data_IF_326683790967
#
_entry.id   IF_326683790967
#
_cell.length_a   1.000
_cell.length_b   1.000
_cell.length_c   1.000
_cell.angle_alpha   90.00
_cell.angle_beta   90.00
_cell.angle_gamma   90.00
#
_symmetry.space_group_name_H-M   'P 1'
#
loop_
_entity.id
_entity.type
_entity.pdbx_description
1 polymer ?
#
# COMPACT_ATOMS: atom_id res chain seq x y z
N UNK A 1 -19.86 38.55 -10.09
CA UNK A 1 -20.28 37.07 -10.08
C UNK A 1 -19.07 36.31 -10.47
N UNK A 2 -19.16 35.31 -10.46
CA UNK A 2 -17.97 34.08 -10.69
C UNK A 2 -16.95 34.74 -11.62
N UNK A 3 -17.07 35.53 -12.41
CA UNK A 3 -16.09 36.21 -13.52
C UNK A 3 -15.50 37.22 -12.84
N UNK A 4 -16.36 37.97 -12.22
CA UNK A 4 -15.10 39.10 -11.03
C UNK A 4 -14.50 38.79 -9.99
N UNK A 5 -14.67 37.08 -9.57
CA UNK A 5 -14.21 36.33 -8.25
C UNK A 5 -12.82 36.37 -9.02
N UNK A 6 -13.05 35.50 -10.42
CA UNK A 6 -11.65 34.94 -10.85
C UNK A 6 -10.66 35.93 -11.47
N UNK A 7 -11.28 36.94 -12.28
CA UNK A 7 -10.14 38.47 -12.32
C UNK A 7 -9.26 39.12 -11.10
N UNK A 8 -10.16 38.87 -9.95
CA UNK A 8 -9.53 39.31 -8.31
C UNK A 8 -8.67 39.10 -7.78
N UNK A 9 -8.11 37.52 -8.65
CA UNK A 9 -7.26 36.33 -8.10
C UNK A 9 -6.05 35.87 -9.16
N UNK A 10 -6.66 36.61 -10.68
CA UNK A 10 -5.61 36.78 -11.45
C UNK A 10 -5.19 35.09 -12.20
N UNK A 11 -6.82 34.34 -12.03
CA UNK A 11 -6.58 33.02 -13.00
C UNK A 11 -8.01 33.49 -13.58
N UNK A 12 -7.65 32.66 -14.90
CA UNK A 12 -9.17 32.33 -15.84
C UNK A 12 -10.09 31.69 -15.13
N UNK A 13 -11.48 31.95 -15.55
CA UNK A 13 -12.41 31.24 -15.59
C UNK A 13 -11.91 29.69 -15.58
N UNK A 14 -11.27 29.22 -16.17
CA UNK A 14 -11.13 27.88 -16.71
C UNK A 14 -9.84 27.58 -15.71
N UNK A 15 -9.11 27.40 -14.92
CA UNK A 15 -7.93 27.71 -14.05
C UNK A 15 -8.90 27.43 -13.08
N UNK A 16 -9.74 28.69 -12.57
CA UNK A 16 -10.20 28.62 -11.72
C UNK A 16 -11.60 27.34 -11.21
N UNK A 17 -12.16 27.12 -12.12
CA UNK A 17 -13.00 25.92 -12.26
C UNK A 17 -12.16 24.76 -12.38
N UNK A 18 -11.44 24.36 -12.85
CA UNK A 18 -10.32 23.37 -12.60
C UNK A 18 -9.62 22.99 -11.44
N UNK A 19 -9.49 24.15 -10.99
CA UNK A 19 -8.77 24.51 -9.29
C UNK A 19 -9.86 23.99 -8.58
N UNK A 20 -11.18 23.91 -8.42
CA UNK A 20 -12.59 23.91 -7.75
C UNK A 20 -12.73 22.36 -7.36
N UNK A 21 -12.48 22.05 -9.40
CA UNK A 21 -12.73 20.53 -9.36
C UNK A 21 -11.76 19.58 -8.92
N UNK A 22 -10.53 20.16 -9.16
CA UNK A 22 -9.13 19.48 -7.82
C UNK A 22 -9.96 19.48 -6.75
N UNK A 23 -9.94 20.49 -6.08
CA UNK A 23 -10.04 20.39 -4.43
C UNK A 23 -11.23 19.88 -4.13
N UNK A 24 -12.42 19.75 -4.87
CA UNK A 24 -13.41 18.66 -4.84
C UNK A 24 -13.40 17.43 -4.35
N UNK A 25 -12.67 16.92 -5.63
CA UNK A 25 -11.51 15.70 -5.73
C UNK A 25 -10.84 15.02 -4.51
N UNK A 26 -9.84 15.84 -3.85
CA UNK A 26 -9.39 16.21 -2.78
C UNK A 26 -10.00 15.94 -1.30
N UNK A 27 -11.17 16.71 -1.96
CA UNK A 27 -11.75 16.36 0.02
C UNK A 27 -12.85 15.68 -0.24
N UNK A 28 -13.22 14.81 -1.22
CA UNK A 28 -13.96 13.40 -0.90
C UNK A 28 -12.75 12.19 -0.57
N UNK A 29 -11.77 12.31 -1.30
CA UNK A 29 -11.20 11.13 -0.99
C UNK A 29 -10.78 11.82 0.73
N UNK A 30 -10.44 12.93 0.84
CA UNK A 30 -10.12 13.11 2.44
C UNK A 30 -11.37 12.58 3.75
N UNK A 31 -12.61 12.88 2.80
CA UNK A 31 -13.49 12.03 3.41
C UNK A 31 -14.02 11.03 3.56
N UNK A 32 -13.64 10.27 2.78
CA UNK A 32 -13.45 8.91 2.60
C UNK A 32 -12.81 7.93 3.28
N UNK A 33 -11.44 8.69 3.33
CA UNK A 33 -10.24 7.79 3.69
C UNK A 33 -10.59 8.35 5.61
N UNK A 34 -11.27 9.60 5.94
CA UNK A 34 -11.74 9.41 7.24
C UNK A 34 -12.82 8.65 7.61
N UNK A 35 -13.63 8.27 6.96
CA UNK A 35 -14.95 7.62 7.09
C UNK A 35 -14.59 5.74 7.27
N UNK A 36 -13.65 5.83 6.22
CA UNK A 36 -12.99 4.02 6.30
C UNK A 36 -12.06 4.33 7.65
N UNK A 37 -10.85 5.05 8.77
CA UNK A 37 -10.48 4.99 10.04
C UNK A 37 -11.19 5.13 10.96
N UNK A 38 -12.77 5.53 10.68
CA UNK A 38 -13.83 5.75 11.98
C UNK A 38 -13.93 4.48 11.88
N UNK A 39 -14.56 3.73 10.65
CA UNK A 39 -14.96 1.89 10.82
C UNK A 39 -14.21 0.93 11.53
N UNK A 40 -12.69 1.25 11.60
CA UNK A 40 -11.60 0.37 11.62
C UNK A 40 -11.42 -0.05 13.10
N UNK A 41 -11.89 1.34 14.02
CA UNK A 41 -12.18 1.75 15.44
C UNK A 41 -13.03 1.06 16.30
N UNK A 42 -14.18 0.50 15.86
CA UNK A 42 -15.17 -0.33 15.99
C UNK A 42 -15.36 -1.86 16.14
N UNK A 43 -14.18 -2.66 15.46
CA UNK A 43 -14.16 -4.00 15.06
C UNK A 43 -13.22 -4.44 16.31
N UNK A 44 -13.11 -3.94 17.20
CA UNK A 44 -11.87 -4.44 18.02
C UNK A 44 -12.73 -4.87 19.30
N UNK A 45 -13.69 -4.97 19.74
CA UNK A 45 -13.76 -5.87 20.54
C UNK A 45 -15.15 -6.95 20.81
N UNK A 46 -14.59 -8.18 20.64
CA UNK A 46 -15.18 -9.02 21.10
C UNK A 46 -14.17 -10.11 20.92
N UNK A 47 -13.44 -10.61 21.62
CA UNK A 47 -13.03 -12.19 21.57
C UNK A 47 -14.38 -13.31 22.16
N UNK A 48 -14.77 -14.25 21.50
CA UNK A 48 -15.35 -15.24 21.99
C UNK A 48 -14.86 -16.23 22.09
N UNK A 49 -14.49 -16.97 23.46
CA UNK A 49 -13.39 -18.28 23.77
C UNK A 49 -15.20 -19.07 23.72
N UNK A 50 -14.92 -20.32 22.33
CA UNK A 50 -15.07 -21.72 22.48
C UNK A 50 -15.02 -22.74 22.09
N UNK A 51 -14.47 -23.38 23.31
CA UNK A 51 -14.19 -24.75 23.29
C UNK A 51 -14.85 -25.21 22.82
N UNK A 52 -14.32 -26.66 21.63
CA UNK A 52 -15.39 -27.37 21.02
C UNK A 52 -13.90 -29.12 21.11
N UNK A 53 -13.96 -29.39 22.09
CA UNK A 53 -13.60 -30.87 21.99
C UNK A 53 -14.64 -31.81 21.66
N UNK A 54 -14.11 -33.21 21.02
CA UNK A 54 -14.69 -34.36 20.65
C UNK A 54 -16.11 -34.84 19.78
N UNK A 55 -16.15 -35.26 18.63
CA UNK A 55 -16.10 -37.09 18.63
C UNK A 55 -16.01 -37.15 16.80
N UNK A 56 -14.79 -38.40 16.91
CA UNK A 56 -14.65 -39.47 16.48
C UNK A 56 -16.03 -39.44 14.83
N UNK A 57 -15.49 -39.60 13.81
CA UNK A 57 -16.20 -40.41 12.57
C UNK A 57 -14.83 -40.72 10.92
N UNK A 58 -13.90 -41.72 11.39
CA UNK A 58 -13.25 -41.88 10.00
C UNK A 58 -14.47 -42.40 8.68
N UNK A 59 -14.36 -41.86 7.56
CA UNK A 59 -14.33 -42.23 6.59
C UNK A 59 -12.72 -41.61 5.37
N UNK A 60 -11.90 -42.80 5.34
CA UNK A 60 -11.23 -42.29 3.75
C UNK A 60 -11.90 -42.44 2.71
N UNK A 61 -11.87 -41.14 2.14
CA UNK A 61 -11.85 -41.08 0.71
C UNK A 61 -10.53 -40.73 0.19
N UNK A 62 -9.63 -41.28 -0.49
CA UNK A 62 -8.99 -40.94 -1.50
C UNK A 62 -9.32 -40.82 -2.82
N UNK A 63 -9.12 -39.21 -2.83
CA UNK A 63 -8.87 -38.57 -3.53
C UNK A 63 -7.75 -38.24 -4.37
N UNK A 64 -7.22 -38.42 -5.98
CA UNK A 64 -6.22 -38.46 -6.75
C UNK A 64 -5.33 -37.30 -6.57
N UNK A 65 -4.37 -37.33 -6.06
CA UNK A 65 -3.32 -36.25 -6.14
C UNK A 65 -3.01 -35.47 -7.07
N UNK A 66 -3.58 -34.56 -7.96
CA UNK A 66 -2.88 -34.09 -9.44
C UNK A 66 -1.75 -33.49 -8.31
N UNK A 67 -0.36 -34.11 -8.82
CA UNK A 67 0.39 -32.78 -8.10
C UNK A 67 0.19 -31.62 -9.51
N UNK A 68 -0.04 -30.96 -9.13
CA UNK A 68 0.49 -29.32 -9.89
C UNK A 68 1.44 -28.43 -9.36
N UNK A 69 2.88 -28.20 -9.79
CA UNK A 69 3.62 -27.67 -9.30
C UNK A 69 3.47 -26.19 -8.48
N UNK A 70 3.77 -26.66 -7.41
CA UNK A 70 3.31 -25.26 -6.42
C UNK A 70 4.72 -24.13 -7.14
N UNK A 71 4.11 -23.69 -8.15
CA UNK A 71 4.95 -22.18 -8.05
C UNK A 71 4.59 -21.39 -7.00
N UNK A 72 5.42 -21.07 -5.95
CA UNK A 72 5.36 -20.31 -5.14
C UNK A 72 6.41 -18.82 -5.36
N UNK A 73 6.09 -18.31 -6.30
CA UNK A 73 6.85 -17.20 -6.61
C UNK A 73 6.17 -15.94 -6.17
N UNK A 74 6.19 -15.91 -4.72
CA UNK A 74 6.56 -14.74 -3.91
C UNK A 74 7.55 -14.01 -4.32
N UNK A 75 7.85 -13.18 -4.90
CA UNK A 75 8.95 -12.32 -4.93
C UNK A 75 8.84 -12.00 -3.49
N UNK A 76 9.79 -12.38 -2.97
CA UNK A 76 9.91 -11.70 -1.62
C UNK A 76 10.39 -9.88 -1.75
N UNK A 77 8.82 -9.13 -1.49
CA UNK A 77 9.19 -8.19 -0.92
C UNK A 77 10.10 -7.55 -0.07
N UNK A 78 11.92 -7.38 -0.10
CA UNK A 78 12.83 -7.69 0.99
C UNK A 78 12.77 -6.27 1.11
N UNK A 79 11.83 -6.34 2.10
CA UNK A 79 11.80 -4.65 3.39
C UNK A 79 14.00 -4.89 3.52
N UNK A 80 14.24 -3.72 2.57
CA UNK A 80 15.16 -3.47 2.67
C UNK A 80 15.59 -1.99 3.23
N UNK A 81 16.35 -1.28 4.21
CA UNK A 81 16.61 -0.12 4.53
C UNK A 81 16.64 0.56 3.38
N UNK A 82 16.05 1.44 3.30
CA UNK A 82 15.81 2.33 2.72
C UNK A 82 16.05 4.18 2.68
N UNK A 83 17.13 4.63 2.94
CA UNK A 83 17.69 6.13 3.57
C UNK A 83 16.66 7.09 3.11
N UNK A 84 15.76 7.11 2.32
CA UNK A 84 14.76 7.84 1.62
C UNK A 84 13.83 7.99 1.91
N UNK A 85 13.41 6.75 2.96
CA UNK A 85 11.99 6.44 3.97
C UNK A 85 12.48 6.59 5.20
N UNK A 86 13.61 5.56 5.45
CA UNK A 86 13.69 5.30 6.91
C UNK A 86 14.97 6.28 7.82
N UNK A 87 14.72 6.95 9.05
CA UNK A 87 16.17 7.06 9.79
C UNK A 87 17.01 5.68 9.81
N UNK A 88 18.11 6.34 9.64
CA UNK A 88 19.36 4.68 9.43
C UNK A 88 20.45 5.45 10.32
N UNK A 89 20.24 4.62 11.84
CA UNK A 89 21.77 4.60 12.53
C UNK A 89 22.83 3.65 12.15
N UNK A 90 23.53 4.10 12.26
CA UNK A 90 24.80 2.90 11.55
C UNK A 90 25.45 2.52 13.42
N UNK A 91 26.31 0.82 13.66
CA UNK A 91 26.64 0.76 14.13
C UNK A 91 28.11 -0.04 14.29
N UNK A 92 28.80 0.66 14.70
CA UNK A 92 30.56 -0.14 14.34
C UNK A 92 30.78 -1.26 15.76
N UNK A 93 31.08 -2.11 15.43
CA UNK A 93 31.30 -3.14 16.33
C UNK A 93 32.83 -3.20 16.84
N UNK A 94 33.35 -3.47 17.77
CA UNK A 94 35.04 -3.44 17.66
C UNK A 94 35.41 -4.86 16.78
N UNK A 95 34.60 -5.92 17.36
CA UNK A 95 34.87 -6.93 16.37
C UNK A 95 33.97 -7.84 16.18
N UNK A 96 33.90 -9.34 15.26
CA UNK A 96 32.96 -9.65 14.44
C UNK A 96 31.95 -10.26 15.74
N UNK A 97 30.54 -9.67 16.12
CA UNK A 97 29.85 -10.48 17.03
C UNK A 97 28.87 -11.46 16.03
N UNK A 98 28.20 -12.50 16.40
CA UNK A 98 27.60 -13.62 16.44
C UNK A 98 25.68 -12.73 16.26
N UNK A 99 25.22 -13.02 15.02
CA UNK A 99 24.19 -12.79 14.72
C UNK A 99 23.25 -13.07 15.65
N UNK A 100 23.42 -14.36 16.62
CA UNK A 100 22.87 -14.97 17.66
C UNK A 100 22.84 -13.78 18.59
N UNK A 101 23.82 -13.82 19.23
CA UNK A 101 23.50 -12.28 20.67
C UNK A 101 22.94 -11.17 19.86
N UNK A 102 23.36 -10.35 18.36
CA UNK A 102 22.79 -9.16 18.17
C UNK A 102 21.15 -9.82 18.04
N UNK A 103 20.36 -10.52 17.44
CA UNK A 103 19.14 -11.22 17.65
C UNK A 103 18.52 -11.38 19.04
N UNK A 104 19.40 -12.17 20.02
CA UNK A 104 19.08 -12.09 21.66
C UNK A 104 18.75 -10.33 22.04
N UNK A 105 19.06 -9.31 21.90
CA UNK A 105 18.40 -7.96 22.09
C UNK A 105 17.76 -7.65 21.15
N UNK A 106 17.80 -7.83 19.89
CA UNK A 106 16.60 -7.22 19.26
C UNK A 106 15.07 -8.14 19.47
N UNK A 107 15.32 -9.28 19.78
CA UNK A 107 13.85 -9.87 20.35
C UNK A 107 13.43 -9.25 21.43
N UNK A 108 13.97 -8.62 21.75
CA UNK A 108 13.43 -7.26 23.28
C UNK A 108 12.26 -6.20 22.76
N UNK A 109 13.12 -6.07 21.44
CA UNK A 109 12.18 -4.68 20.32
C UNK A 109 10.60 -4.56 20.52
N UNK A 110 10.02 -4.19 20.38
CA UNK A 110 8.29 -4.39 19.95
C UNK A 110 8.47 -4.92 18.32
N UNK A 111 7.71 -5.45 18.18
CA UNK A 111 7.75 -6.64 17.00
C UNK A 111 6.47 -5.58 16.61
N UNK A 112 5.33 -5.36 16.96
CA UNK A 112 4.51 -4.50 16.33
C UNK A 112 4.48 -2.80 16.48
N UNK A 113 4.84 -2.04 15.59
CA UNK A 113 4.57 -0.57 15.20
C UNK A 113 4.42 -0.22 14.45
N UNK A 114 3.30 1.35 14.51
CA UNK A 114 2.94 2.02 13.79
C UNK A 114 4.20 2.34 12.43
N UNK A 115 5.45 2.09 13.20
CA UNK A 115 6.48 2.92 12.28
C UNK A 115 7.29 1.73 12.14
N UNK A 116 7.59 1.00 11.16
CA UNK A 116 7.95 -0.43 11.64
C UNK A 116 9.67 0.05 11.29
N UNK A 117 10.32 -0.89 11.97
CA UNK A 117 11.82 -0.57 12.12
C UNK A 117 12.66 -2.21 11.48
N UNK A 118 13.54 -1.97 11.58
CA UNK A 118 14.94 -2.76 10.76
C UNK A 118 16.02 -2.83 11.36
N UNK A 119 16.58 -4.08 11.39
CA UNK A 119 18.30 -4.13 11.48
C UNK A 119 18.63 -5.00 10.12
N UNK A 120 19.65 -4.93 9.94
CA UNK A 120 20.96 -4.99 8.79
C UNK A 120 22.12 -5.11 9.26
N UNK A 121 22.90 -6.42 9.12
CA UNK A 121 24.42 -6.46 9.20
C UNK A 121 25.67 -6.55 7.93
N UNK A 122 26.68 -6.30 8.05
CA UNK A 122 27.26 -6.13 6.86
C UNK A 122 27.59 -7.39 6.64
N UNK A 123 27.81 -8.25 5.56
CA UNK A 123 28.49 -9.59 5.90
C UNK A 123 29.74 -8.75 5.10
N UNK A 124 30.81 -9.49 5.97
CA UNK A 124 32.47 -9.43 5.48
C UNK A 124 32.33 -10.51 4.16
N UNK A 125 32.83 -9.95 3.22
CA UNK A 125 33.15 -11.23 1.68
C UNK A 125 34.59 -11.01 2.04
N UNK A 126 34.68 -12.01 0.84
CA UNK A 126 36.05 -12.27 0.41
C UNK A 126 36.61 -11.28 0.03
N UNK A 127 37.92 -10.44 -0.09
CA UNK A 127 38.71 -9.48 -0.88
C UNK A 127 37.81 -9.40 -2.54
N UNK A 128 37.45 -8.53 -2.65
CA UNK A 128 37.13 -8.03 -3.97
C UNK A 128 35.88 -8.33 -4.40
N UNK A 129 34.57 -8.43 -3.89
CA UNK A 129 33.29 -8.94 -3.87
C UNK A 129 32.29 -7.49 -3.05
N UNK A 130 31.58 -6.45 -3.42
CA UNK A 130 30.70 -5.67 -2.85
C UNK A 130 30.29 -6.21 -1.59
N UNK A 131 30.65 -4.90 -0.64
CA UNK A 131 30.08 -5.29 0.53
C UNK A 131 28.77 -5.44 0.54
N UNK A 132 27.96 -6.14 1.22
CA UNK A 132 26.65 -6.66 0.96
C UNK A 132 25.55 -6.52 2.28
N UNK A 133 24.87 -5.75 2.56
CA UNK A 133 23.69 -5.65 3.86
C UNK A 133 22.73 -6.79 3.29
N UNK A 134 22.37 -7.37 4.80
CA UNK A 134 21.45 -8.60 4.91
C UNK A 134 20.80 -8.40 6.11
N UNK A 135 19.41 -8.57 6.80
CA UNK A 135 18.94 -8.86 7.91
C UNK A 135 19.45 -9.47 8.79
N UNK A 136 19.95 -9.33 9.74
CA UNK A 136 20.15 -10.37 10.91
C UNK A 136 20.00 -11.37 10.93
N UNK A 137 21.00 -12.77 10.90
CA UNK A 137 20.74 -14.02 10.59
C UNK A 137 21.25 -14.45 12.20
N UNK A 138 20.49 -15.24 12.62
CA UNK A 138 21.24 -15.98 13.70
C UNK A 138 22.87 -16.91 14.14
N UNK A 139 22.54 -17.77 12.43
CA UNK A 139 23.87 -18.07 11.68
C UNK A 139 25.12 -16.86 11.10
N UNK A 140 25.21 -15.54 11.17
CA UNK A 140 25.75 -14.73 10.59
C UNK A 140 26.68 -14.56 11.45
N UNK A 141 27.65 -13.52 11.25
CA UNK A 141 28.87 -12.84 12.05
C UNK A 141 29.21 -11.59 11.27
N UNK A 142 28.95 -10.65 12.17
CA UNK A 142 28.94 -9.02 11.45
C UNK A 142 30.01 -7.74 12.30
N UNK A 143 30.69 -6.99 11.60
CA UNK A 143 31.10 -6.28 11.79
C UNK A 143 30.48 -4.99 12.30
N UNK A 144 29.56 -4.63 11.19
CA UNK A 144 28.72 -3.21 11.16
C UNK A 144 26.97 -3.73 11.50
N UNK A 145 26.74 -3.07 11.65
CA UNK A 145 25.03 -3.12 11.97
C UNK A 145 24.81 -1.50 11.69
N UNK A 146 23.26 -1.71 11.01
CA UNK A 146 22.50 -0.51 11.04
C UNK A 146 21.16 -0.88 11.40
N UNK A 147 20.50 0.05 12.17
CA UNK A 147 19.40 0.22 12.31
C UNK A 147 18.50 1.03 11.85
N UNK A 148 17.14 0.89 11.52
CA UNK A 148 16.71 2.17 10.76
C UNK A 148 14.86 2.13 11.36
N UNK A 149 14.71 3.05 10.98
CA UNK A 149 12.89 3.23 11.60
C UNK A 149 12.03 4.22 10.41
N UNK A 150 10.99 3.63 10.21
CA UNK A 150 10.22 3.84 9.25
C UNK A 150 10.19 6.00 8.96
N UNK A 151 10.04 6.97 9.01
CA UNK A 151 10.19 8.08 9.09
C UNK A 151 8.37 8.31 8.42
N UNK A 152 7.82 8.23 7.80
CA UNK A 152 6.33 8.28 7.92
C UNK A 152 5.63 6.83 6.85
N UNK A 153 3.96 7.45 7.08
CA UNK A 153 3.25 6.31 6.02
C UNK A 153 2.11 6.72 6.00
N UNK A 154 0.97 6.29 5.31
CA UNK A 154 -0.39 6.86 5.37
C UNK A 154 -1.08 7.29 6.53
N UNK A 155 -0.55 7.18 8.20
CA UNK A 155 -1.03 7.85 9.15
C UNK A 155 -0.52 8.97 9.47
N UNK A 156 0.83 9.17 9.00
CA UNK A 156 1.73 10.54 9.06
C UNK A 156 3.33 10.46 9.08
N UNK A 157 4.31 11.52 9.55
CA UNK A 157 5.03 11.39 10.38
C UNK A 157 4.86 10.79 11.52
N UNK A 158 6.33 10.14 11.61
CA UNK A 158 6.93 9.28 12.62
C UNK A 158 7.39 10.94 13.91
N UNK A 159 6.80 10.68 15.54
CA UNK A 159 6.45 11.96 16.45
C UNK A 159 7.41 11.63 17.15
N UNK A 160 8.32 12.46 18.01
CA UNK A 160 8.76 12.65 19.00
C UNK A 160 9.10 11.68 19.87
N UNK A 161 8.07 10.77 20.07
CA UNK A 161 7.92 9.74 21.16
C UNK A 161 8.28 8.70 20.51
N UNK A 162 7.82 8.13 19.19
CA UNK A 162 8.53 6.86 18.76
C UNK A 162 9.78 7.05 18.04
N UNK A 163 10.27 8.24 18.06
CA UNK A 163 11.84 8.12 17.56
C UNK A 163 12.90 8.37 18.67
N UNK A 164 12.38 8.89 20.07
CA UNK A 164 13.30 8.80 20.77
C UNK A 164 13.41 7.71 21.63
N UNK A 165 11.97 6.93 21.70
CA UNK A 165 12.30 5.59 21.91
C UNK A 165 12.81 4.46 21.30
N UNK A 166 12.98 4.74 19.65
CA UNK A 166 13.99 3.96 18.65
C UNK A 166 15.27 4.42 18.97
N UNK A 167 16.05 5.62 18.43
CA UNK A 167 16.88 6.26 19.12
C UNK A 167 17.32 5.69 20.92
N UNK A 168 16.73 5.70 21.82
CA UNK A 168 17.09 4.59 23.17
C UNK A 168 17.50 3.69 22.87
N UNK A 169 16.34 2.74 21.94
CA UNK A 169 16.99 1.49 22.44
C UNK A 169 18.16 0.86 21.07
N UNK A 170 18.34 1.72 19.83
CA UNK A 170 19.69 1.65 18.91
C UNK A 170 20.93 2.19 20.20
N UNK A 171 20.68 2.91 21.06
CA UNK A 171 22.10 3.48 21.89
C UNK A 171 22.23 2.58 22.73
N UNK A 172 20.79 1.58 23.54
CA UNK A 172 20.79 0.68 24.09
C UNK A 172 22.01 -0.87 23.62
N UNK A 173 21.33 -0.96 22.58
CA UNK A 173 22.38 -1.72 21.66
C UNK A 173 23.46 -1.77 21.70
N UNK A 174 23.92 -0.37 21.04
CA UNK A 174 25.22 -0.11 21.01
C UNK A 174 25.93 -0.66 22.45
N UNK A 175 25.30 -0.07 23.39
CA UNK A 175 25.96 -0.62 24.75
C UNK A 175 26.16 -1.70 24.90
N UNK A 176 25.36 -2.55 24.82
CA UNK A 176 25.61 -4.44 24.66
C UNK A 176 26.83 -4.68 23.78
N UNK A 177 26.71 -4.21 22.76
CA UNK A 177 27.65 -4.72 21.65
C UNK A 177 28.85 -3.93 21.85
N UNK A 178 29.39 -2.78 22.36
CA UNK A 178 30.40 -2.22 22.54
C UNK A 178 30.70 -1.30 20.98
N UNK A 179 29.35 -1.34 20.73
CA UNK A 179 30.11 -0.86 19.41
C UNK A 179 29.48 0.74 19.40
N UNK A 180 30.41 1.58 18.80
CA UNK A 180 30.29 3.32 18.33
C UNK A 180 29.26 3.12 17.51
N UNK A 181 28.76 4.32 17.91
CA UNK A 181 26.93 4.95 17.04
C UNK A 181 27.38 6.11 17.26
N UNK A 182 26.41 6.46 15.66
CA UNK A 182 26.88 7.77 15.79
C UNK A 182 25.19 8.32 15.31
N UNK A 183 24.36 9.35 16.37
CA UNK A 183 22.83 9.23 16.59
C UNK A 183 22.74 10.55 15.79
N UNK A 184 21.80 10.38 15.02
CA UNK A 184 21.71 11.81 14.07
C UNK A 184 20.58 13.24 15.24
N UNK A 185 20.86 14.14 15.33
CA UNK A 185 19.65 15.05 15.87
C UNK A 185 18.49 14.88 15.99
N UNK A 186 17.28 14.69 17.14
CA UNK A 186 16.01 14.01 16.98
C UNK A 186 15.49 15.13 15.99
N UNK A 187 15.30 16.72 15.89
CA UNK A 187 14.99 17.54 15.29
C UNK A 187 15.12 17.53 14.39
N UNK A 188 16.26 17.42 13.54
CA UNK A 188 16.41 17.21 11.83
C UNK A 188 15.84 16.36 11.02
N UNK A 189 15.65 14.62 11.92
CA UNK A 189 14.73 13.82 11.50
C UNK A 189 13.22 13.93 11.48
N UNK A 190 13.00 14.72 12.60
CA UNK A 190 12.03 15.26 12.52
C UNK A 190 10.97 16.17 11.34
N UNK A 191 12.33 16.77 10.86
CA UNK A 191 11.86 17.71 9.91
C UNK A 191 12.42 16.76 8.64
N UNK A 192 12.71 15.97 8.82
CA UNK A 192 12.92 15.58 6.87
C UNK A 192 11.89 14.16 7.31
N UNK A 193 11.43 13.76 8.52
CA UNK A 193 9.82 13.07 8.43
C UNK A 193 8.54 14.24 8.30
N UNK A 194 8.25 15.01 8.49
CA UNK A 194 7.48 15.93 8.47
C UNK A 194 7.92 16.60 6.78
N UNK A 195 8.92 16.51 6.12
CA UNK A 195 8.83 17.13 4.61
C UNK A 195 8.69 15.49 3.84
N UNK A 196 8.95 14.32 4.19
CA UNK A 196 7.98 12.93 3.01
C UNK A 196 6.93 12.74 3.06
N UNK A 197 6.49 13.36 4.50
CA UNK A 197 5.07 13.18 5.35
C UNK A 197 4.54 14.00 4.19
N UNK A 198 4.52 15.18 4.08
CA UNK A 198 4.14 16.40 2.85
C UNK A 198 4.54 15.48 1.43
N UNK A 199 5.54 15.46 1.34
CA UNK A 199 5.60 14.75 -0.17
C UNK A 199 4.82 13.75 -0.21
N UNK A 200 4.64 12.34 0.39
CA UNK A 200 3.35 11.67 0.81
C UNK A 200 2.14 11.88 0.07
N UNK A 201 1.91 12.92 0.93
CA UNK A 201 0.25 13.46 0.94
C UNK A 201 0.13 13.86 -0.70
N UNK A 202 0.92 14.53 -1.70
CA UNK A 202 0.84 15.54 -2.84
C UNK A 202 0.43 14.11 -3.06
N UNK A 203 1.37 12.68 -3.67
CA UNK A 203 1.69 11.66 -4.50
C UNK A 203 0.24 10.20 -4.03
N UNK A 204 0.00 10.49 -3.09
CA UNK A 204 -1.13 9.44 -2.36
C UNK A 204 -2.58 9.59 -2.84
N UNK A 205 -2.45 9.29 -4.35
CA UNK A 205 -3.80 9.33 -4.91
C UNK A 205 -4.33 8.04 -5.17
N UNK A 206 -5.56 7.57 -4.99
CA UNK A 206 -6.48 6.53 -5.49
C UNK A 206 -7.46 6.57 -6.35
N UNK A 207 -7.40 6.37 -7.85
CA UNK A 207 -8.79 6.63 -8.81
C UNK A 207 -9.53 5.81 -8.83
N UNK A 208 -10.30 5.90 -8.99
CA UNK A 208 -11.92 4.76 -9.34
C UNK A 208 -12.39 5.28 -10.68
N UNK A 209 -12.98 4.55 -10.75
CA UNK A 209 -13.99 4.02 -12.26
C UNK A 209 -15.01 2.97 -11.76
N UNK A 210 -15.82 4.12 -11.92
CA UNK A 210 -17.48 3.57 -11.56
C UNK A 210 -18.62 3.18 -12.47
N UNK A 211 -18.89 2.08 -12.51
CA UNK A 211 -19.78 1.37 -13.61
C UNK A 211 -21.30 1.51 -13.09
N UNK A 212 -22.37 2.24 -13.54
CA UNK A 212 -23.73 2.23 -13.03
C UNK A 212 -24.30 1.13 -14.01
N UNK A 213 -25.31 0.50 -13.56
CA UNK A 213 -26.52 -0.05 -14.64
C UNK A 213 -26.92 1.02 -15.45
N UNK A 214 -27.27 0.43 -16.76
CA UNK A 214 -28.42 1.76 -17.56
C UNK A 214 -29.64 1.38 -17.28
N UNK A 215 -30.36 0.23 -17.00
CA UNK A 215 -31.53 -0.09 -16.43
C UNK A 215 -31.81 -1.09 -15.70
N UNK A 216 -31.52 -2.23 -15.54
CA UNK A 216 -31.99 -2.98 -14.16
C UNK A 216 -30.42 -3.07 -13.82
N UNK A 217 -30.79 -3.06 -12.24
CA UNK A 217 -29.65 -3.17 -11.09
C UNK A 217 -29.08 -5.12 -11.02
N UNK A 218 -27.87 -5.17 -11.29
CA UNK A 218 -27.23 -6.50 -11.25
C UNK A 218 -27.57 -7.04 -9.78
N UNK A 219 -27.08 -8.58 -10.16
CA UNK A 219 -27.04 -9.28 -9.45
C UNK A 219 -25.65 -9.58 -8.99
N UNK A 220 -25.19 -10.68 -7.71
CA UNK A 220 -23.64 -10.34 -7.57
C UNK A 220 -22.64 -11.25 -8.10
N UNK A 221 -23.81 -12.33 -9.06
CA UNK A 221 -23.37 -13.65 -9.79
C UNK A 221 -22.72 -12.94 -11.11
N UNK A 222 -24.28 -11.97 -11.30
CA UNK A 222 -23.49 -11.27 -12.39
C UNK A 222 -22.43 -10.31 -12.76
N UNK A 223 -22.03 -10.08 -12.13
CA UNK A 223 -20.66 -9.30 -11.53
C UNK A 223 -19.69 -10.09 -11.76
N UNK A 224 -19.93 -11.15 -10.67
CA UNK A 224 -18.50 -12.48 -10.13
C UNK A 224 -18.54 -12.86 -11.87
N UNK A 225 -19.47 -13.19 -12.61
CA UNK A 225 -19.38 -13.53 -13.45
C UNK A 225 -18.51 -13.04 -14.46
N UNK A 226 -18.71 -12.07 -15.12
CA UNK A 226 -18.29 -10.90 -15.88
C UNK A 226 -16.67 -10.20 -15.33
N UNK A 227 -16.53 -10.46 -14.31
CA UNK A 227 -15.01 -9.89 -13.82
C UNK A 227 -13.93 -11.17 -13.75
N UNK A 228 -14.64 -12.46 -13.93
CA UNK A 228 -13.83 -13.61 -14.06
C UNK A 228 -13.70 -14.18 -15.13
N UNK A 229 -14.11 -13.91 -16.20
CA UNK A 229 -14.33 -13.65 -17.58
C UNK A 229 -13.37 -13.05 -18.05
N UNK A 230 -13.45 -11.52 -17.41
CA UNK A 230 -12.34 -10.55 -17.89
C UNK A 230 -10.76 -11.05 -16.86
N UNK A 231 -10.74 -11.67 -16.38
CA UNK A 231 -9.79 -12.45 -15.87
C UNK A 231 -8.88 -11.59 -14.98
N UNK A 232 -10.18 -11.17 -13.62
CA UNK A 232 -10.01 -10.96 -12.41
C UNK A 232 -9.80 -12.26 -11.46
N UNK A 233 -9.00 -12.19 -9.99
CA UNK A 233 -9.33 -12.89 -9.51
C UNK A 233 -9.56 -12.61 -8.08
N UNK A 234 -10.65 -13.37 -7.57
CA UNK A 234 -11.30 -13.07 -6.76
C UNK A 234 -10.43 -12.93 -5.25
N UNK A 235 -10.38 -12.27 -4.23
CA UNK A 235 -9.58 -12.00 -3.00
C UNK A 235 -9.55 -12.96 -2.09
N UNK A 236 -9.20 -13.58 -0.83
CA UNK A 236 -9.27 -14.38 -0.15
C UNK A 236 -10.94 -14.58 0.91
N UNK A 237 -10.71 -12.87 1.48
CA UNK A 237 -11.93 -12.45 1.62
C UNK A 237 -13.27 -12.29 1.44
N UNK A 238 -13.37 -12.33 -0.10
CA UNK A 238 -14.39 -12.15 -1.21
C UNK A 238 -14.65 -11.41 -0.88
N UNK A 239 -14.37 -10.17 -1.01
CA UNK A 239 -14.57 -8.83 -0.53
C UNK A 239 -14.18 -7.82 -2.02
N UNK A 240 -13.49 -8.40 -2.96
CA UNK A 240 -12.64 -7.50 -4.27
C UNK A 240 -12.28 -8.95 -5.08
N UNK A 241 -12.06 -8.11 -6.29
CA UNK A 241 -11.97 -9.00 -7.54
C UNK A 241 -10.54 -8.11 -7.77
N UNK A 242 -8.62 -8.77 -7.78
CA UNK A 242 -7.80 -8.18 -8.36
C UNK A 242 -7.74 -8.36 -9.63
N UNK A 243 -7.15 -7.45 -10.43
CA UNK A 243 -6.77 -7.14 -11.42
C UNK A 243 -4.90 -7.67 -11.13
N UNK A 244 -4.31 -8.90 -12.08
CA UNK A 244 -2.76 -9.43 -11.48
C UNK A 244 -2.19 -9.16 -12.69
N UNK A 245 -1.07 -8.30 -13.45
CA UNK A 245 -0.24 -8.70 -14.34
C UNK A 245 1.35 -8.44 -13.93
N UNK A 246 2.08 -9.71 -13.92
CA UNK A 246 2.79 -10.11 -13.45
C UNK A 246 3.56 -10.18 -11.75
N UNK A 247 2.21 -10.69 -11.35
CA UNK A 247 2.25 -10.88 -9.91
C UNK A 247 2.02 -10.16 -9.52
N UNK A 248 1.57 -8.72 -10.00
CA UNK A 248 1.42 -7.73 -8.73
C UNK A 248 -0.15 -7.87 -9.07
N UNK A 249 -0.63 -7.10 -8.03
CA UNK A 249 -2.25 -6.52 -7.87
C UNK A 249 -2.01 -4.97 -8.91
N UNK A 250 -2.49 -4.80 -9.62
CA UNK A 250 -2.76 -3.23 -10.56
C UNK A 250 -3.46 -2.63 -10.05
N UNK A 251 -5.08 -2.94 -9.82
CA UNK A 251 -5.69 -2.73 -9.38
C UNK A 251 -7.28 -3.71 -8.88
N UNK A 252 -8.08 -3.30 -8.00
CA UNK A 252 -8.67 -4.27 -7.61
C UNK A 252 -10.93 -4.13 -8.35
N UNK A 253 -11.41 -4.29 -8.15
CA UNK A 253 -12.90 -4.09 -8.70
C UNK A 253 -13.51 -4.79 -7.23
N UNK A 254 -14.92 -3.54 -6.47
CA UNK A 254 -15.21 -3.58 -5.39
C UNK A 254 -17.04 -3.79 -6.56
N UNK A 255 -17.78 -4.63 -5.95
CA UNK A 255 -19.41 -4.09 -5.90
C UNK A 255 -20.00 -3.51 -4.91
N UNK A 256 -20.33 -2.30 -4.72
CA UNK A 256 -21.00 -2.09 -3.65
C UNK A 256 -20.24 -2.25 -2.33
N UNK A 257 -20.57 -2.71 -1.10
CA UNK A 257 -20.16 -3.44 -0.14
C UNK A 257 -20.76 -4.58 -0.18
N UNK A 258 -20.51 -5.26 -0.83
CA UNK A 258 -21.43 -7.12 -0.78
C UNK A 258 -19.63 -7.96 -0.77
N UNK A 259 -20.05 -8.93 -0.32
CA UNK A 259 -19.20 -10.35 0.05
C UNK A 259 -19.23 -11.17 -1.34
N UNK A 260 -18.80 -11.55 -2.22
CA UNK A 260 -19.12 -12.79 -2.84
C UNK A 260 -18.74 -13.96 -2.64
N UNK A 261 -18.17 -14.25 -1.48
CA UNK A 261 -18.05 -15.61 -0.32
C UNK A 261 -19.58 -15.61 0.49
N UNK A 262 -19.76 -14.59 1.29
CA UNK A 262 -20.80 -14.80 2.21
C UNK A 262 -22.31 -14.27 1.92
N UNK A 263 -22.83 -13.26 1.00
CA UNK A 263 -23.49 -12.79 0.71
C UNK A 263 -24.48 -13.75 -0.53
N UNK A 264 -25.46 -13.64 -0.35
CA UNK A 264 -26.69 -14.33 -1.41
C UNK A 264 -26.37 -14.02 -3.15
N UNK A 265 -25.64 -14.88 -3.59
CA UNK A 265 -25.24 -13.95 -5.32
C UNK A 265 -26.55 -13.63 -6.05
N UNK A 266 -27.48 -14.15 -5.94
CA UNK A 266 -28.76 -14.37 -6.57
C UNK A 266 -29.62 -13.01 -6.21
N UNK A 267 -29.31 -13.08 -4.88
CA UNK A 267 -30.78 -12.15 -4.24
C UNK A 267 -29.90 -10.31 -3.93
N UNK A 268 -28.55 -10.61 -3.50
CA UNK A 268 -28.10 -9.45 -3.46
C UNK A 268 -28.02 -8.31 -4.72
N UNK A 269 -28.24 -6.88 -4.55
CA UNK A 269 -28.73 -6.12 -5.49
C UNK A 269 -27.68 -5.05 -5.82
N UNK A 270 -27.11 -5.34 -6.92
CA UNK A 270 -25.83 -4.36 -7.09
C UNK A 270 -26.32 -3.26 -7.96
N UNK A 271 -25.99 -1.83 -7.31
CA UNK A 271 -26.10 -0.71 -7.91
C UNK A 271 -24.48 0.26 -8.48
N UNK A 272 -23.37 -0.39 -8.01
CA UNK A 272 -22.27 0.26 -8.59
C UNK A 272 -21.29 -0.74 -8.84
N UNK A 273 -20.37 -0.85 -9.53
CA UNK A 273 -19.16 -1.66 -10.02
C UNK A 273 -18.17 -0.81 -9.50
N UNK A 274 -17.16 -0.61 -8.90
CA UNK A 274 -15.90 0.45 -8.92
C UNK A 274 -14.65 -0.19 -9.10
N UNK A 275 -13.67 0.06 -9.93
CA UNK A 275 -12.21 -0.32 -10.08
C UNK A 275 -11.39 0.58 -9.75
N UNK A 276 -10.63 -0.14 -8.61
CA UNK A 276 -9.88 1.39 -7.59
C UNK A 276 -8.43 0.86 -7.92
N UNK A 277 -7.53 2.06 -8.12
CA UNK A 277 -6.21 1.55 -8.50
C UNK A 277 -5.51 2.79 -7.22
N UNK A 278 -4.50 1.91 -6.65
CA UNK A 278 -3.50 2.94 -5.41
C UNK A 278 -2.26 3.05 -6.47
N UNK A 279 -2.57 4.55 -7.10
CA UNK A 279 -1.92 4.77 -7.91
C UNK A 279 -0.16 4.93 -7.53
N UNK A 280 0.78 5.20 -6.02
CA UNK A 280 1.94 5.06 -5.61
C UNK A 280 2.52 3.85 -5.56
N UNK A 281 1.51 2.80 -5.79
CA UNK A 281 2.09 1.45 -5.79
C UNK A 281 1.78 0.34 -7.15
N UNK A 282 1.49 1.19 -8.09
CA UNK A 282 1.56 0.34 -9.09
C UNK A 282 2.72 0.77 -10.21
N UNK A 283 3.35 0.58 -10.71
CA UNK A 283 4.55 0.98 -11.69
C UNK A 283 3.79 1.69 -13.00
N UNK A 284 4.39 2.90 -13.48
CA UNK A 284 4.11 3.64 -14.52
C UNK A 284 4.41 2.71 -16.10
N UNK A 285 5.80 1.84 -15.67
CA UNK A 285 5.50 1.24 -17.05
C UNK A 285 4.50 0.09 -17.71
N UNK A 286 3.60 -0.03 -16.69
CA UNK A 286 2.18 -0.81 -16.62
C UNK A 286 1.01 -0.35 -17.32
N UNK A 287 1.40 1.27 -17.78
CA UNK A 287 0.48 2.34 -17.76
C UNK A 287 -1.17 2.01 -17.17
N UNK A 288 -1.13 1.98 -15.73
CA UNK A 288 -2.04 1.38 -15.00
C UNK A 288 -3.85 2.09 -15.13
N UNK A 289 -3.83 3.26 -15.05
CA UNK A 289 -4.91 3.99 -15.26
C UNK A 289 -5.56 3.68 -16.58
N UNK A 290 -4.66 3.81 -18.04
CA UNK A 290 -5.48 3.32 -19.46
C UNK A 290 -5.62 1.93 -19.21
N UNK A 291 -4.97 1.14 -18.40
CA UNK A 291 -5.31 -0.30 -18.27
C UNK A 291 -6.67 -0.56 -17.61
N UNK A 292 -6.61 -0.01 -16.92
CA UNK A 292 -7.87 0.05 -15.75
C UNK A 292 -9.58 0.57 -16.68
N UNK A 293 -9.26 1.64 -17.27
CA UNK A 293 -10.31 2.13 -18.02
C UNK A 293 -10.50 1.12 -19.09
N UNK A 294 -9.38 0.69 -20.16
CA UNK A 294 -9.62 -0.52 -20.89
C UNK A 294 -11.03 -1.06 -20.67
N UNK A 295 -10.40 -1.98 -19.37
CA UNK A 295 -11.31 -3.36 -18.74
C UNK A 295 -11.97 -2.71 -18.04
N UNK A 296 -12.42 -1.38 -17.66
CA UNK A 296 -14.08 -0.76 -17.45
C UNK A 296 -15.19 -0.87 -18.46
N UNK A 297 -14.12 -0.52 -19.84
CA UNK A 297 -15.59 -0.36 -20.91
C UNK A 297 -15.61 -1.84 -21.13
N UNK A 298 -14.83 -2.73 -21.06
CA UNK A 298 -14.97 -4.14 -21.18
C UNK A 298 -16.25 -4.33 -20.70
N UNK A 299 -16.08 -4.31 -19.24
CA UNK A 299 -16.86 -4.96 -17.97
C UNK A 299 -18.34 -4.03 -17.86
N UNK A 300 -18.41 -2.63 -18.34
CA UNK A 300 -19.67 -1.85 -18.53
C UNK A 300 -20.24 -2.44 -19.80
N UNK A 301 -19.62 -2.97 -20.81
CA UNK A 301 -20.61 -3.43 -22.19
C UNK A 301 -20.87 -4.71 -21.94
N UNK A 302 -20.18 -5.67 -20.93
CA UNK A 302 -20.46 -6.95 -20.65
C UNK A 302 -21.66 -7.21 -19.56
N UNK A 303 -21.90 -5.96 -18.87
CA UNK A 303 -22.87 -6.11 -17.74
C UNK A 303 -24.05 -5.11 -18.15
N UNK A 304 -24.16 -4.47 -19.40
CA UNK A 304 -25.14 -3.51 -20.01
C UNK A 304 -24.53 -2.32 -18.58
N UNK A 305 -23.86 -1.65 -18.60
CA UNK A 305 -23.39 -0.55 -17.44
C UNK A 305 -22.92 0.73 -18.56
N UNK A 306 -22.75 1.37 -17.56
CA UNK A 306 -22.26 2.84 -18.24
C UNK A 306 -20.93 3.39 -17.29
N UNK A 307 -19.94 3.69 -17.71
CA UNK A 307 -18.98 4.09 -16.80
C UNK A 307 -19.17 6.05 -16.66
N UNK A 308 -18.96 6.07 -14.81
CA UNK A 308 -19.11 7.93 -14.73
C UNK A 308 -18.10 8.05 -13.66
N UNK A 309 -18.13 9.24 -13.67
CA UNK A 309 -17.17 10.14 -12.89
C UNK A 309 -17.60 10.38 -11.48
N UNK A 310 -16.88 10.60 -10.52
CA UNK A 310 -17.63 10.33 -8.99
C UNK A 310 -18.87 11.31 -8.33
N UNK A 311 -19.62 12.06 -9.71
CA UNK A 311 -20.78 12.75 -9.23
C UNK A 311 -21.99 12.21 -10.63
N UNK A 312 -21.48 10.77 -10.79
CA UNK A 312 -22.43 10.24 -11.51
C UNK A 312 -22.69 10.57 -13.29
N UNK A 313 -22.13 11.64 -13.73
CA UNK A 313 -21.62 11.90 -14.32
C UNK A 313 -21.22 10.91 -15.80
N UNK A 314 -21.34 11.16 -17.19
CA UNK A 314 -20.70 10.49 -18.05
C UNK A 314 -19.27 10.48 -18.14
N UNK A 315 -18.54 9.37 -17.97
CA UNK A 315 -16.75 9.54 -18.08
C UNK A 315 -16.27 10.16 -19.69
N UNK A 316 -16.09 11.86 -19.79
CA UNK A 316 -15.87 12.16 -21.39
C UNK A 316 -14.06 12.31 -21.46
N UNK A 317 -14.01 12.35 -22.84
CA UNK A 317 -12.32 12.22 -23.50
C UNK A 317 -11.47 13.19 -22.30
N UNK A 318 -11.99 14.47 -21.97
CA UNK A 318 -12.04 15.31 -21.75
C UNK A 318 -11.17 15.46 -20.77
N UNK A 319 -12.21 14.86 -19.69
CA UNK A 319 -11.80 14.38 -18.26
C UNK A 319 -10.37 13.19 -17.92
N UNK A 320 -10.93 12.03 -19.18
CA UNK A 320 -9.79 11.06 -19.26
C UNK A 320 -8.65 11.85 -19.56
N UNK A 321 -8.00 12.67 -20.25
CA UNK A 321 -7.03 13.26 -20.50
C UNK A 321 -6.80 14.04 -19.40
N UNK A 322 -7.20 14.51 -18.97
CA UNK A 322 -7.04 15.94 -18.00
C UNK A 322 -6.28 14.71 -16.37
N UNK A 323 -6.85 13.56 -16.17
CA UNK A 323 -6.54 12.72 -15.18
C UNK A 323 -5.43 12.38 -15.51
N UNK A 324 -5.36 11.45 -17.06
CA UNK A 324 -3.98 11.00 -17.46
C UNK A 324 -2.60 11.90 -17.29
N UNK A 325 -2.69 13.39 -17.48
CA UNK A 325 -1.85 14.39 -17.57
C UNK A 325 -1.90 14.60 -15.87
N UNK A 326 -2.39 14.53 -14.71
CA UNK A 326 -2.20 14.64 -13.41
C UNK A 326 -1.39 13.44 -13.08
N UNK A 327 -1.95 11.99 -13.34
CA UNK A 327 -1.76 10.94 -13.09
C UNK A 327 0.54 10.92 -13.73
N UNK A 328 0.42 11.31 -15.19
CA UNK A 328 1.94 11.12 -15.00
C UNK A 328 2.29 12.23 -14.20
N UNK A 329 1.81 13.24 -13.83
CA UNK A 329 3.02 14.77 -13.47
C UNK A 329 2.86 14.43 -11.73
N UNK A 330 1.73 13.18 -11.17
CA UNK A 330 2.56 12.47 -9.94
C UNK A 330 4.05 11.34 -9.94
N UNK A 331 3.81 10.37 -11.03
CA UNK A 331 4.84 9.89 -11.11
C UNK A 331 6.22 10.35 -11.64
N UNK A 332 5.98 11.43 -12.36
CA UNK A 332 7.39 12.56 -12.22
C UNK A 332 7.64 12.58 -10.91
N UNK A 333 6.85 13.49 -10.14
CA UNK A 333 7.45 13.85 -8.63
C UNK A 333 8.07 12.65 -7.92
N UNK A 334 7.28 11.33 -7.94
CA UNK A 334 7.43 10.24 -6.90
C UNK A 334 9.03 9.88 -7.62
N UNK A 335 9.48 10.09 -9.37
CA UNK A 335 10.73 9.65 -9.47
C UNK A 335 11.91 10.87 -8.95
N UNK A 336 11.45 11.88 -9.16
CA UNK A 336 12.26 12.94 -8.58
C UNK A 336 12.78 13.10 -7.02
N UNK A 337 11.79 12.41 -6.18
CA UNK A 337 11.94 12.15 -5.00
C UNK A 337 12.64 10.89 -4.47
N UNK A 338 12.97 9.98 -5.65
CA UNK A 338 13.88 8.66 -5.64
C UNK A 338 12.71 7.72 -5.02
N UNK A 339 11.66 8.12 -4.58
CA UNK A 339 10.45 7.49 -4.59
C UNK A 339 9.65 6.71 -5.71
N UNK A 340 9.97 5.90 -6.52
CA UNK A 340 9.25 5.27 -7.52
C UNK A 340 8.64 4.22 -7.49
N UNK A 341 7.01 4.87 -8.30
CA UNK A 341 5.59 4.09 -7.71
C UNK A 341 5.72 2.23 -8.54
N UNK A 342 5.18 1.85 -7.31
CA UNK A 342 5.51 0.19 -7.12
C UNK A 342 7.00 -0.19 -7.06
N UNK A 343 7.75 0.73 -6.25
CA UNK A 343 9.14 0.36 -5.71
C UNK A 343 8.78 -0.41 -4.10
N UNK A 344 9.45 -1.39 -3.34
CA UNK A 344 9.32 -1.40 -2.02
C UNK A 344 9.36 -0.13 -1.56
N UNK A 345 10.02 1.22 -1.76
CA UNK A 345 10.30 2.09 -0.58
C UNK A 345 8.30 3.03 -0.60
N UNK A 346 7.53 2.69 -1.84
CA UNK A 346 7.00 3.38 -2.34
C UNK A 346 5.81 2.38 -1.58
N UNK A 347 5.91 0.91 -1.84
CA UNK A 347 5.01 -0.04 -1.24
C UNK A 347 4.76 0.36 0.47
N UNK A 348 5.81 0.79 1.03
CA UNK A 348 5.79 0.63 2.91
C UNK A 348 5.20 2.20 3.19
N UNK A 349 5.97 3.20 2.30
CA UNK A 349 5.32 4.73 2.44
C UNK A 349 3.76 4.79 2.42
N UNK A 350 3.23 4.05 1.39
CA UNK A 350 1.77 4.36 1.08
C UNK A 350 0.90 3.19 2.00
N UNK A 351 1.69 2.77 3.11
CA UNK A 351 1.10 1.04 3.72
C UNK A 351 0.07 1.83 4.91
#
# INVERSE_FOLDING_TARGET
GFSEFAASIGLSELQLSLGLIGFGLLVVVMIYNALRLRKTELSSTESLNVNYEDELGLIEKTEPVLDLPETKTELPVVNRIDSLIDCVIALRLPEAISGQEIVSHLNQWPKSSMYPWMCEGLISQPSGTQALWEPVKIDGSYLELQTAIQLANRQGAIGVVDLSDFTSRSQALANALDAEIDLPPVNDILKEAQQLDQFAAQCDIQLGVTIIPKSNMWNLAEIKNAASKAGFQLSRDGRQFHRIINNLVIYSLIADESNFLRDDLNKASIQSVTLLLDLPKVPQLISPFRTMLNDAHLLADSINGSLVDDSGRPLIVEAVNAIEAQVNAIYQSMIQHGVSAGSSAAHRLFS
#
